data_IF_801066506179
#
_entry.id   IF_801066506179
#
_cell.length_a   1.000
_cell.length_b   1.000
_cell.length_c   1.000
_cell.angle_alpha   90.00
_cell.angle_beta   90.00
_cell.angle_gamma   90.00
#
_symmetry.space_group_name_H-M   'P 1'
#
loop_
_entity.id
_entity.type
_entity.pdbx_description
1 polymer ?
#
# COMPACT_ATOMS: atom_id res chain seq x y z
N UNK A 1 3.00 11.12 -22.42
CA UNK A 1 2.42 10.77 -21.33
C UNK A 1 1.44 9.91 -21.68
N UNK A 2 1.37 8.22 -20.79
CA UNK A 2 0.23 7.07 -20.76
C UNK A 2 -1.55 7.90 -19.97
N UNK A 3 -2.19 7.97 -20.38
CA UNK A 3 -3.44 8.37 -20.06
C UNK A 3 -4.29 6.72 -19.70
N UNK A 4 -4.76 6.53 -18.50
CA UNK A 4 -5.49 5.76 -18.23
C UNK A 4 -6.79 5.51 -18.10
N UNK A 5 -7.59 4.31 -18.31
CA UNK A 5 -8.73 4.02 -18.94
C UNK A 5 -10.08 3.59 -17.35
N UNK A 6 -10.54 3.43 -17.10
CA UNK A 6 -11.54 3.29 -15.79
C UNK A 6 -12.04 2.24 -16.51
N UNK A 7 -11.66 0.79 -15.50
CA UNK A 7 -11.97 -0.75 -15.35
C UNK A 7 -13.05 -0.90 -14.66
N UNK A 8 -13.45 -0.04 -13.41
CA UNK A 8 -14.41 0.06 -12.42
C UNK A 8 -14.35 1.24 -11.71
N UNK A 9 -15.72 1.21 -11.16
CA UNK A 9 -16.11 2.09 -9.96
C UNK A 9 -16.84 1.55 -9.11
N UNK A 10 -17.53 3.09 -8.44
CA UNK A 10 -18.14 2.54 -7.32
C UNK A 10 -17.53 1.99 -5.98
N UNK A 11 -16.30 2.89 -5.72
CA UNK A 11 -15.73 2.42 -4.47
C UNK A 11 -15.88 3.30 -3.64
N UNK A 12 -15.72 3.63 -1.98
CA UNK A 12 -15.82 4.80 -1.57
C UNK A 12 -13.81 5.40 -1.72
N UNK A 13 -13.56 3.94 -0.91
CA UNK A 13 -11.59 4.65 -1.39
C UNK A 13 -10.96 2.97 -1.39
N UNK A 14 -10.38 2.74 -2.48
CA UNK A 14 -9.78 1.36 -2.54
C UNK A 14 -8.40 1.81 -2.05
N UNK A 15 -7.98 0.57 -1.44
CA UNK A 15 -6.37 0.50 -1.33
C UNK A 15 -5.54 -0.82 -1.17
N UNK A 16 -4.68 -1.10 -0.95
CA UNK A 16 -3.77 -1.62 -0.50
C UNK A 16 -3.48 -3.12 -1.48
N UNK A 17 -4.05 -2.76 -3.15
CA UNK A 17 -3.90 -3.68 -4.10
C UNK A 17 -3.31 -5.00 -3.90
N UNK A 18 -3.93 -5.86 -4.28
CA UNK A 18 -2.70 -6.96 -4.90
C UNK A 18 -3.22 -8.20 -5.86
N UNK A 19 -2.24 -8.63 -6.89
CA UNK A 19 -2.65 -9.24 -8.18
C UNK A 19 -2.85 -10.60 -7.51
N UNK A 20 -3.83 -11.37 -7.11
CA UNK A 20 -3.56 -12.67 -6.62
C UNK A 20 -4.48 -13.73 -7.30
N UNK A 21 -4.64 -15.10 -7.88
CA UNK A 21 -5.51 -15.87 -8.01
C UNK A 21 -5.95 -14.92 -9.95
N UNK A 22 -5.22 -14.66 -10.09
CA UNK A 22 -6.16 -13.81 -11.68
C UNK A 22 -6.82 -12.52 -11.55
N UNK A 23 -6.92 -11.92 -10.37
CA UNK A 23 -7.89 -10.84 -9.94
C UNK A 23 -6.72 -10.08 -9.45
N UNK A 24 -7.35 -8.97 -9.23
CA UNK A 24 -7.01 -7.72 -8.39
C UNK A 24 -7.67 -7.40 -7.11
N UNK A 25 -6.98 -8.06 -5.78
CA UNK A 25 -7.67 -7.81 -4.89
C UNK A 25 -7.37 -6.26 -4.13
N UNK A 26 -8.71 -5.85 -3.14
CA UNK A 26 -7.95 -4.63 -2.43
C UNK A 26 -9.26 -4.29 -1.47
N UNK A 27 -8.89 -3.50 -0.61
CA UNK A 27 -9.65 -3.10 0.32
C UNK A 27 -10.41 -1.61 0.19
N UNK A 28 -11.66 -1.57 0.52
CA UNK A 28 -12.70 -0.97 0.15
C UNK A 28 -12.52 -0.25 1.78
N UNK A 29 -11.98 0.73 1.71
CA UNK A 29 -11.55 0.86 3.41
C UNK A 29 -13.84 1.89 4.13
N UNK A 30 -14.20 2.85 3.57
CA UNK A 30 -15.18 2.76 4.09
C UNK A 30 -16.54 2.06 3.83
N UNK A 31 -16.10 1.02 2.82
CA UNK A 31 -17.28 -0.34 2.20
C UNK A 31 -17.20 -1.38 3.29
N UNK A 32 -15.83 -1.09 4.37
CA UNK A 32 -15.76 -2.27 5.30
C UNK A 32 -15.37 -3.62 4.87
N UNK A 33 -14.79 -3.83 3.57
CA UNK A 33 -14.68 -4.96 2.40
C UNK A 33 -13.25 -4.94 1.88
N UNK A 34 -13.09 -6.31 1.59
CA UNK A 34 -11.92 -6.86 0.81
C UNK A 34 -12.52 -6.98 -0.40
N UNK A 35 -12.36 -6.85 -1.63
CA UNK A 35 -12.93 -7.00 -2.61
C UNK A 35 -12.05 -7.67 -3.88
N UNK A 36 -12.60 -8.49 -4.46
CA UNK A 36 -11.51 -8.38 -6.14
C UNK A 36 -12.01 -8.32 -6.94
N UNK A 37 -11.20 -7.71 -8.28
CA UNK A 37 -11.88 -7.20 -9.86
C UNK A 37 -11.25 -8.18 -10.78
N UNK A 38 -12.18 -8.66 -11.35
CA UNK A 38 -11.36 -9.42 -13.23
C UNK A 38 -11.23 -8.16 -13.88
N UNK A 39 -9.95 -8.72 -15.11
CA UNK A 39 -9.95 -7.98 -16.05
C UNK A 39 -11.21 -7.56 -16.77
N UNK A 40 -12.22 -7.85 -16.54
CA UNK A 40 -13.67 -7.59 -17.05
C UNK A 40 -14.32 -6.86 -16.07
N UNK A 41 -13.49 -6.13 -15.10
CA UNK A 41 -13.95 -5.24 -14.39
C UNK A 41 -14.89 -5.57 -13.69
N UNK A 42 -15.39 -7.05 -13.62
CA UNK A 42 -16.25 -7.51 -12.83
C UNK A 42 -16.13 -7.56 -11.49
N UNK A 43 -16.46 -6.89 -10.08
CA UNK A 43 -16.38 -6.95 -9.02
C UNK A 43 -16.92 -7.68 -7.87
N UNK A 44 -16.23 -8.59 -6.84
CA UNK A 44 -16.94 -9.53 -5.89
C UNK A 44 -16.49 -8.94 -4.96
N UNK A 45 -17.12 -9.10 -3.74
CA UNK A 45 -17.02 -9.12 -2.33
C UNK A 45 -16.32 -10.43 -1.53
N UNK A 46 -15.23 -10.11 -1.60
CA UNK A 46 -14.43 -11.59 -0.58
C UNK A 46 -14.61 -11.60 1.00
N UNK A 47 -14.39 -10.15 1.37
CA UNK A 47 -14.83 -10.86 2.80
C UNK A 47 -15.11 -9.27 3.54
N UNK A 48 -16.19 -9.13 4.29
CA UNK A 48 -16.27 -8.14 5.28
C UNK A 48 -15.55 -7.98 6.30
N UNK A 49 -15.67 -6.89 7.07
CA UNK A 49 -14.85 -6.28 8.35
C UNK A 49 -16.01 -5.60 9.00
N UNK A 50 -15.70 -5.59 10.32
CA UNK A 50 -16.25 -4.96 11.26
C UNK A 50 -15.25 -3.13 11.21
N UNK A 51 -14.30 -3.33 11.07
CA UNK A 51 -13.29 -2.49 11.15
C UNK A 51 -13.34 -1.73 9.32
N UNK A 52 -12.13 -0.98 9.45
CA UNK A 52 -11.23 -0.55 8.11
C UNK A 52 -10.55 -1.67 7.38
N UNK A 53 -10.39 -2.47 6.49
CA UNK A 53 -9.60 -3.21 5.89
C UNK A 53 -8.08 -1.63 5.09
N UNK A 54 -7.39 -2.59 5.41
CA UNK A 54 -5.99 -1.77 4.71
C UNK A 54 -4.65 -2.66 4.17
N UNK A 55 -4.00 -2.96 3.70
CA UNK A 55 -3.11 -4.00 3.71
C UNK A 55 -3.32 -5.47 3.43
N UNK A 56 -2.96 -5.96 2.69
CA UNK A 56 -3.51 -7.30 2.07
C UNK A 56 -1.94 -8.08 1.83
N UNK A 57 -2.33 -9.43 1.81
CA UNK A 57 -1.10 -10.28 1.74
C UNK A 57 -1.53 -11.54 1.97
N UNK A 58 -0.87 -12.67 1.41
CA UNK A 58 -1.14 -14.33 1.94
C UNK A 58 -0.03 -14.99 2.68
N UNK A 59 0.13 -15.32 3.62
CA UNK A 59 0.80 -16.73 4.26
C UNK A 59 1.08 -17.57 2.97
N UNK A 60 2.22 -18.11 2.92
CA UNK A 60 2.37 -19.22 2.21
C UNK A 60 1.93 -20.65 2.13
N UNK A 61 0.99 -20.46 2.90
CA UNK A 61 -0.11 -21.96 3.06
C UNK A 61 -1.48 -21.17 2.27
N UNK A 62 -1.48 -20.08 1.64
CA UNK A 62 -2.48 -19.35 0.85
C UNK A 62 -3.79 -18.25 2.08
N UNK A 63 -3.46 -18.74 3.05
CA UNK A 63 -4.34 -17.83 4.50
C UNK A 63 -4.12 -16.31 3.89
N UNK A 64 -4.85 -15.48 3.55
CA UNK A 64 -5.26 -14.44 3.93
C UNK A 64 -4.81 -13.69 4.71
N UNK A 65 -4.15 -12.67 4.67
CA UNK A 65 -4.22 -11.60 5.97
C UNK A 65 -4.36 -10.05 5.69
N UNK A 66 -4.74 -9.37 6.67
CA UNK A 66 -5.32 -8.20 6.16
C UNK A 66 -5.48 -7.31 7.43
N UNK A 67 -4.86 -6.42 7.22
CA UNK A 67 -4.67 -4.84 8.19
C UNK A 67 -6.26 -4.44 8.67
N UNK A 68 -6.33 -4.72 10.14
CA UNK A 68 -7.60 -3.65 10.38
C UNK A 68 -7.04 -2.75 10.89
N UNK A 69 -7.61 -0.94 10.51
CA UNK A 69 -6.89 -0.16 10.68
C UNK A 69 -6.90 -0.04 11.83
N UNK A 70 -8.22 0.68 12.84
CA UNK A 70 -8.20 1.15 13.95
C UNK A 70 -8.03 0.05 15.01
N UNK A 71 -8.23 -0.87 14.48
CA UNK A 71 -8.41 -2.07 15.65
C UNK A 71 -6.71 -1.76 15.66
N UNK A 72 -5.82 -1.70 15.24
CA UNK A 72 -4.31 -1.87 15.43
C UNK A 72 -3.90 -3.50 15.08
N UNK A 73 -4.60 -4.39 14.66
CA UNK A 73 -4.38 -6.18 14.10
C UNK A 73 -4.13 -6.21 12.93
N UNK A 74 -3.63 -7.02 12.68
CA UNK A 74 -2.97 -8.18 11.84
C UNK A 74 -4.13 -9.50 11.61
N UNK A 75 -5.13 -9.50 10.78
CA UNK A 75 -6.16 -10.37 10.80
C UNK A 75 -5.76 -11.57 9.70
N UNK A 76 -6.05 -12.79 10.42
CA UNK A 76 -6.02 -13.73 9.06
C UNK A 76 -7.17 -14.20 8.66
N UNK A 77 -7.53 -14.93 7.76
CA UNK A 77 -8.66 -15.93 7.08
C UNK A 77 -8.27 -16.88 7.43
N UNK A 78 -9.03 -17.59 8.11
CA UNK A 78 -9.08 -19.31 8.33
C UNK A 78 -10.53 -19.82 7.79
N UNK A 79 -10.27 -21.01 7.69
CA UNK A 79 -11.87 -21.77 7.14
C UNK A 79 -12.91 -21.42 7.91
N UNK A 80 -12.85 -21.40 9.31
CA UNK A 80 -14.15 -21.11 10.46
C UNK A 80 -13.98 -19.46 10.37
N UNK A 81 -13.67 -17.84 9.86
CA UNK A 81 -13.56 -17.22 10.03
C UNK A 81 -12.75 -16.26 10.30
N UNK A 82 -12.75 -14.77 10.34
CA UNK A 82 -11.05 -14.15 10.91
C UNK A 82 -10.75 -14.49 12.44
N UNK A 83 -9.69 -14.66 12.59
CA UNK A 83 -8.77 -14.98 13.87
C UNK A 83 -7.90 -14.01 13.84
N UNK A 84 -7.38 -13.11 14.95
CA UNK A 84 -6.19 -12.52 15.19
C UNK A 84 -5.15 -12.99 14.90
N UNK A 85 -4.07 -12.90 14.29
CA UNK A 85 -3.29 -13.24 13.91
C UNK A 85 -1.29 -12.20 14.90
N UNK A 86 -2.00 -11.61 14.83
CA UNK A 86 -1.39 -10.40 15.41
C UNK A 86 -1.62 -9.06 15.82
N UNK A 87 -1.30 -8.23 17.25
CA UNK A 87 -1.94 -7.47 18.16
C UNK A 87 -0.99 -6.10 17.64
N UNK A 88 -1.14 -5.30 17.05
CA UNK A 88 0.37 -4.17 16.44
C UNK A 88 -0.33 -2.89 17.30
N UNK A 89 -0.92 -2.93 18.76
CA UNK A 89 -1.48 -1.91 19.35
C UNK A 89 -0.20 -1.27 20.07
N UNK A 90 0.92 -1.97 20.39
CA UNK A 90 1.69 -1.61 21.55
C UNK A 90 3.01 -1.16 20.61
N UNK A 91 3.21 -1.65 19.10
CA UNK A 91 3.86 -1.00 18.20
C UNK A 91 3.80 0.03 17.49
N UNK A 92 2.42 0.52 17.03
CA UNK A 92 2.31 1.21 16.33
C UNK A 92 1.33 2.65 16.84
N UNK A 93 1.53 3.57 16.69
CA UNK A 93 1.00 4.77 17.43
C UNK A 93 0.05 5.17 16.83
N UNK A 94 -0.95 4.71 15.69
CA UNK A 94 -2.18 5.13 15.45
C UNK A 94 -2.37 4.31 13.95
N UNK A 95 -3.10 4.69 13.78
CA UNK A 95 -4.01 3.63 12.63
C UNK A 95 -3.37 2.95 11.66
N UNK A 96 -2.98 1.67 12.05
CA UNK A 96 -2.12 0.53 10.79
C UNK A 96 -2.62 1.03 9.55
N UNK A 97 -2.05 0.72 8.20
CA UNK A 97 -1.95 1.07 6.82
C UNK A 97 -1.86 0.11 6.15
N UNK A 98 -1.02 0.48 5.02
CA UNK A 98 -0.39 -0.94 3.98
C UNK A 98 0.14 -1.82 4.59
N UNK A 99 0.70 -2.83 3.88
CA UNK A 99 1.91 -3.80 4.35
C UNK A 99 2.19 -4.76 3.18
N UNK A 100 3.46 -5.13 3.28
CA UNK A 100 3.76 -6.10 2.47
C UNK A 100 4.19 -7.41 3.05
N UNK A 101 3.83 -8.67 2.53
CA UNK A 101 3.98 -10.17 3.02
C UNK A 101 5.16 -10.82 1.64
N UNK A 102 6.25 -11.17 2.68
CA UNK A 102 7.48 -11.36 1.47
C UNK A 102 6.67 -13.36 1.56
N UNK A 103 7.69 -14.15 0.95
CA UNK A 103 7.74 -15.20 0.28
C UNK A 103 7.47 -15.92 1.45
N UNK A 104 8.55 -15.75 2.51
CA UNK A 104 8.64 -16.72 3.77
C UNK A 104 7.33 -16.34 4.64
N UNK A 105 6.20 -15.57 4.51
CA UNK A 105 5.40 -15.04 4.94
C UNK A 105 5.02 -14.24 6.35
N UNK A 106 6.63 -13.24 6.05
CA UNK A 106 6.85 -12.13 6.93
C UNK A 106 5.84 -11.21 6.45
N UNK A 107 5.73 -10.20 7.55
CA UNK A 107 4.52 -9.18 7.06
C UNK A 107 5.41 -8.02 7.83
N UNK A 108 5.61 -6.55 6.66
CA UNK A 108 6.03 -5.69 7.31
C UNK A 108 4.70 -4.41 7.20
N UNK A 109 4.17 -4.22 7.86
CA UNK A 109 3.07 -3.25 8.39
C UNK A 109 3.57 -1.70 8.54
N UNK A 110 3.02 -0.92 7.80
CA UNK A 110 2.86 0.68 8.07
C UNK A 110 1.99 1.36 9.17
N UNK A 111 1.97 2.62 9.51
CA UNK A 111 1.10 3.23 10.25
C UNK A 111 1.20 4.62 10.36
N UNK A 112 0.40 5.42 10.91
CA UNK A 112 -0.19 6.79 10.35
C UNK A 112 0.67 7.70 11.37
N UNK A 113 1.15 6.63 12.50
CA UNK A 113 2.09 7.53 13.68
C UNK A 113 1.06 8.30 14.18
N UNK A 114 0.09 9.24 14.23
CA UNK A 114 -0.39 10.05 14.53
C UNK A 114 -1.46 10.52 13.92
N UNK A 115 -2.73 11.26 14.22
CA UNK A 115 -3.92 11.75 13.59
C UNK A 115 -3.99 12.66 12.36
N UNK A 116 -2.90 12.30 11.32
CA UNK A 116 -3.12 13.61 9.83
C UNK A 116 -4.37 14.35 9.96
N UNK A 117 -5.34 13.71 9.72
CA UNK A 117 -6.24 14.54 9.45
C UNK A 117 -6.78 15.75 10.46
N UNK A 118 -6.72 15.51 11.47
CA UNK A 118 -6.77 16.30 13.05
C UNK A 118 -5.36 17.24 12.80
N UNK A 119 -4.74 16.96 12.71
CA UNK A 119 -2.71 17.64 12.61
C UNK A 119 -2.96 18.43 11.66
N UNK A 120 -3.57 17.92 9.93
CA UNK A 120 -3.86 18.98 8.57
C UNK A 120 -4.55 20.24 9.61
N UNK A 121 -5.99 19.72 9.91
CA UNK A 121 -7.03 20.68 10.24
C UNK A 121 -6.86 21.47 11.43
N UNK A 122 -5.77 21.50 12.03
CA UNK A 122 -5.59 22.01 13.38
C UNK A 122 -4.26 23.11 12.81
N UNK A 123 -3.10 22.89 12.11
CA UNK A 123 -1.75 23.57 12.23
C UNK A 123 -1.36 23.58 10.08
N UNK A 124 -2.29 22.93 9.25
CA UNK A 124 -2.33 23.17 7.90
C UNK A 124 -1.04 22.13 7.31
N UNK A 125 -1.43 21.88 6.03
CA UNK A 125 -0.62 20.94 5.44
C UNK A 125 0.97 21.43 5.93
N UNK A 126 1.52 22.37 5.12
CA UNK A 126 2.75 22.98 5.43
C UNK A 126 3.28 22.36 6.49
N UNK A 127 2.85 23.45 7.67
CA UNK A 127 3.18 22.32 8.75
C UNK A 127 3.64 21.55 9.44
N UNK A 128 2.64 20.45 9.04
CA UNK A 128 2.66 18.93 8.99
C UNK A 128 3.63 18.49 8.51
N UNK A 129 4.36 18.83 7.11
CA UNK A 129 5.28 18.55 6.63
C UNK A 129 6.62 18.56 7.01
N UNK A 130 6.91 20.09 8.06
CA UNK A 130 7.72 20.10 9.17
C UNK A 130 7.79 19.95 10.23
N UNK A 131 6.58 19.41 10.81
CA UNK A 131 6.56 19.38 12.25
C UNK A 131 5.65 18.21 12.39
N UNK A 132 6.12 16.65 12.45
CA UNK A 132 5.28 15.75 12.26
C UNK A 132 5.97 14.64 13.17
N UNK A 133 5.32 13.61 14.10
CA UNK A 133 5.87 12.73 14.57
C UNK A 133 6.40 11.64 13.54
N UNK A 134 7.67 11.09 14.49
CA UNK A 134 7.88 9.62 13.37
C UNK A 134 7.03 8.47 14.13
N UNK A 135 7.49 7.23 13.04
CA UNK A 135 6.60 6.17 13.96
C UNK A 135 7.29 4.91 13.57
N UNK A 136 7.11 3.81 13.89
CA UNK A 136 7.65 2.33 13.87
C UNK A 136 6.93 2.17 12.29
N UNK A 137 8.17 1.40 11.81
CA UNK A 137 7.47 -0.37 10.58
C UNK A 137 8.00 -1.31 11.46
N UNK A 138 6.34 -1.98 11.16
CA UNK A 138 6.30 -3.22 12.56
C UNK A 138 6.45 -4.18 11.83
N UNK A 139 6.97 -5.57 11.98
CA UNK A 139 7.23 -6.81 11.39
C UNK A 139 6.61 -8.10 12.29
N UNK A 140 5.93 -8.56 11.51
CA UNK A 140 4.94 -9.86 11.87
C UNK A 140 5.51 -11.17 11.21
N UNK A 141 6.33 -11.66 12.05
CA UNK A 141 6.38 -13.65 11.38
C UNK A 141 5.42 -14.20 11.39
N UNK A 142 5.78 -15.36 10.82
CA UNK A 142 4.28 -16.19 10.02
C UNK A 142 3.70 -16.46 11.31
N UNK A 143 4.38 -16.73 12.37
CA UNK A 143 3.80 -17.39 13.93
C UNK A 143 3.09 -16.21 14.39
N UNK A 144 3.14 -15.09 14.48
CA UNK A 144 2.42 -13.80 14.87
C UNK A 144 3.32 -12.98 15.57
N UNK A 145 4.38 -13.90 16.01
CA UNK A 145 5.25 -12.65 16.52
C UNK A 145 5.53 -11.37 16.49
N UNK A 146 5.19 -10.56 17.01
CA UNK A 146 5.72 -9.34 16.64
C UNK A 146 6.67 -8.34 16.84
N UNK A 147 7.26 -7.49 16.15
CA UNK A 147 8.84 -6.88 16.67
C UNK A 147 8.68 -5.30 15.69
N UNK A 148 9.30 -3.99 16.83
CA UNK A 148 10.07 -3.39 15.35
C UNK A 148 11.29 -3.86 14.58
N UNK A 149 10.57 -3.31 13.37
CA UNK A 149 11.69 -3.58 12.31
C UNK A 149 12.46 -2.57 12.03
N UNK A 150 11.72 -0.78 12.08
CA UNK A 150 12.77 0.28 11.95
C UNK A 150 11.74 1.25 12.45
N UNK A 151 12.57 1.92 13.04
CA UNK A 151 11.99 3.52 14.54
C UNK A 151 12.19 4.53 13.20
N UNK A 152 11.78 5.81 13.80
CA UNK A 152 12.00 6.70 12.70
C UNK A 152 11.54 6.86 11.50
N UNK A 153 10.48 6.35 11.16
CA UNK A 153 9.56 5.95 9.88
C UNK A 153 8.63 7.53 9.62
N UNK A 154 8.50 8.30 8.79
CA UNK A 154 7.18 9.10 8.68
C UNK A 154 6.30 8.91 7.16
N UNK A 155 5.11 8.69 7.89
CA UNK A 155 4.25 7.45 7.46
C UNK A 155 4.45 6.40 6.58
N UNK A 156 5.28 5.34 6.94
CA UNK A 156 5.28 4.24 6.25
C UNK A 156 4.16 3.93 5.89
N UNK A 157 3.93 3.84 4.13
CA UNK A 157 3.26 3.21 3.46
C UNK A 157 3.49 2.19 2.30
N UNK A 158 2.89 2.61 1.26
CA UNK A 158 3.29 0.93 0.09
C UNK A 158 4.73 0.84 0.13
N UNK A 159 4.58 -0.41 0.39
CA UNK A 159 6.05 -1.16 0.46
C UNK A 159 6.29 -2.65 -0.54
N UNK A 160 7.49 -2.42 -1.07
CA UNK A 160 7.34 -3.66 -1.83
C UNK A 160 9.19 -4.91 -1.61
N UNK A 161 8.51 -5.68 -1.72
CA UNK A 161 10.19 -6.77 -1.50
C UNK A 161 10.62 -6.72 -3.06
N UNK A 162 11.89 -6.76 -3.01
CA UNK A 162 12.63 -7.44 -4.55
C UNK A 162 12.62 -8.81 -5.00
N UNK A 163 12.76 -9.07 -6.32
CA UNK A 163 12.25 -10.50 -6.81
C UNK A 163 13.39 -11.23 -6.03
N UNK A 164 14.20 -11.22 -5.63
CA UNK A 164 15.28 -11.87 -4.88
C UNK A 164 15.26 -12.07 -3.65
N UNK A 165 14.11 -11.33 -3.01
CA UNK A 165 14.00 -11.10 -1.75
C UNK A 165 14.61 -10.46 -0.62
N UNK A 166 15.54 -9.58 -0.84
CA UNK A 166 16.65 -9.04 -0.20
C UNK A 166 16.60 -7.33 0.03
N UNK A 167 15.93 -6.91 -0.57
CA UNK A 167 15.25 -5.52 -0.16
C UNK A 167 14.42 -5.29 0.04
N UNK A 168 13.68 -4.41 1.14
CA UNK A 168 12.45 -4.23 1.27
C UNK A 168 12.18 -2.63 0.74
N UNK A 169 11.71 -1.74 0.11
CA UNK A 169 11.60 -0.83 -0.38
C UNK A 169 10.14 -0.20 0.32
N UNK A 170 10.18 1.15 0.63
CA UNK A 170 9.15 1.83 2.02
C UNK A 170 8.64 2.66 1.39
N UNK A 171 7.60 3.31 0.69
CA UNK A 171 6.89 4.98 0.63
C UNK A 171 7.44 5.54 1.65
N UNK A 172 7.55 6.65 1.86
CA UNK A 172 7.83 7.72 3.23
C UNK A 172 6.43 8.84 2.70
N UNK A 173 5.99 9.00 2.88
CA UNK A 173 4.49 9.73 2.72
C UNK A 173 4.95 11.09 2.50
N UNK A 174 5.24 10.96 4.41
CA UNK A 174 5.64 12.91 4.48
C UNK A 174 7.15 13.15 4.48
N UNK A 175 8.13 12.30 4.05
CA UNK A 175 9.23 12.38 3.59
C UNK A 175 9.20 12.31 2.28
N UNK A 176 8.15 12.49 1.81
CA UNK A 176 8.47 12.65 -0.09
C UNK A 176 9.30 11.76 -0.90
N UNK A 177 9.70 10.45 -0.07
CA UNK A 177 10.71 9.49 -0.51
C UNK A 177 10.29 8.55 -0.54
N UNK A 178 11.12 7.55 -1.18
CA UNK A 178 11.30 5.88 -0.71
C UNK A 178 12.87 5.24 0.01
N UNK A 179 12.73 4.63 1.04
CA UNK A 179 13.68 4.32 1.89
C UNK A 179 13.73 2.92 1.91
N UNK A 180 15.10 2.37 1.59
CA UNK A 180 15.24 1.19 1.34
C UNK A 180 16.10 0.06 2.30
N UNK A 181 15.97 -1.22 2.72
CA UNK A 181 16.53 -1.82 3.74
C UNK A 181 16.80 -2.64 3.15
N UNK A 182 18.33 -3.63 3.83
CA UNK A 182 18.19 -5.00 3.22
C UNK A 182 18.23 -5.52 4.45
N UNK A 183 17.08 -7.15 3.79
CA UNK A 183 16.85 -7.93 4.44
C UNK A 183 17.65 -8.82 5.08
N UNK A 184 17.55 -9.19 6.57
CA UNK A 184 19.34 -10.06 6.34
C UNK A 184 18.25 -11.76 7.15
N UNK A 185 18.96 -12.80 7.40
CA UNK A 185 18.50 -14.15 6.89
C UNK A 185 17.46 -14.25 7.92
N UNK A 186 17.68 -13.30 9.35
CA UNK A 186 16.49 -13.46 10.34
C UNK A 186 15.02 -12.76 10.13
N UNK A 187 15.31 -11.69 9.10
CA UNK A 187 14.60 -11.14 8.61
C UNK A 187 14.32 -9.85 9.70
N UNK A 188 15.61 -9.31 10.22
CA UNK A 188 15.76 -8.14 10.63
C UNK A 188 16.35 -7.08 9.37
N UNK A 189 16.13 -5.66 9.53
CA UNK A 189 16.27 -4.80 8.43
C UNK A 189 17.53 -4.28 8.74
N UNK A 190 18.63 -4.10 7.88
CA UNK A 190 19.63 -3.24 7.92
C UNK A 190 19.94 -2.16 6.73
N UNK A 191 21.13 -1.70 6.70
CA UNK A 191 21.86 -0.53 5.55
C UNK A 191 20.51 0.20 5.15
N UNK A 192 19.82 0.96 6.03
CA UNK A 192 18.88 2.36 5.91
C UNK A 192 19.54 3.31 5.06
N UNK A 193 18.49 3.27 4.10
CA UNK A 193 19.45 3.93 3.03
C UNK A 193 17.83 4.92 2.10
N UNK A 194 18.10 6.29 1.76
CA UNK A 194 17.10 6.71 0.28
C UNK A 194 17.12 5.92 -1.01
N UNK A 195 16.42 5.46 -1.20
CA UNK A 195 16.23 4.41 -2.48
C UNK A 195 15.90 5.56 -4.12
N UNK A 196 15.13 6.35 -3.23
CA UNK A 196 14.60 7.72 -4.30
C UNK A 196 14.29 8.96 -3.61
N UNK A 197 14.94 9.99 -3.93
CA UNK A 197 14.22 11.26 -3.42
C UNK A 197 13.26 11.64 -4.35
N UNK A 198 11.49 11.76 -4.11
CA UNK A 198 10.96 12.01 -5.04
C UNK A 198 10.44 13.88 -4.85
N UNK A 199 10.26 14.32 -5.99
CA UNK A 199 9.95 16.03 -6.25
C UNK A 199 8.02 16.08 -6.44
N UNK A 200 7.79 16.40 -5.78
CA UNK A 200 6.28 17.40 -5.92
C UNK A 200 5.35 15.41 -5.68
N UNK A 201 5.31 14.85 -5.10
CA UNK A 201 5.09 13.54 -5.08
C UNK A 201 5.15 13.23 -3.47
N UNK A 202 4.09 12.76 -3.21
CA UNK A 202 3.33 12.15 -2.18
C UNK A 202 3.49 10.55 -1.68
N UNK A 203 4.33 9.47 -1.80
CA UNK A 203 4.47 8.27 -2.31
C UNK A 203 3.47 7.63 -1.15
N UNK A 204 2.43 7.07 -2.38
CA UNK A 204 1.28 6.24 -1.33
C UNK A 204 1.40 4.81 -1.50
N UNK A 205 0.38 4.05 -1.84
CA UNK A 205 1.04 2.36 -2.91
C UNK A 205 1.99 2.45 -3.40
N UNK A 206 2.83 1.25 -3.87
CA UNK A 206 3.43 1.38 -4.70
C UNK A 206 3.91 -0.14 -4.92
N UNK A 207 4.25 -0.67 -6.17
CA UNK A 207 4.41 -2.26 -7.01
C UNK A 207 6.03 -1.96 -7.45
N UNK A 208 6.34 -2.83 -7.79
CA UNK A 208 7.78 -3.34 -8.06
C UNK A 208 7.77 -4.36 -9.69
N UNK A 209 8.62 -3.66 -11.00
CA UNK A 209 8.80 -4.34 -12.00
C UNK A 209 10.01 -5.55 -12.01
N UNK A 210 9.81 -5.96 -13.62
CA UNK A 210 10.99 -7.00 -13.46
C UNK A 210 12.42 -6.39 -13.79
N UNK A 211 12.08 -5.01 -14.00
CA UNK A 211 13.38 -4.26 -14.46
C UNK A 211 14.12 -3.54 -12.47
N UNK A 212 13.25 -4.05 -11.67
CA UNK A 212 13.39 -3.51 -10.38
C UNK A 212 13.08 -2.07 -10.24
N UNK A 213 12.46 -1.31 -10.78
CA UNK A 213 11.68 0.01 -11.01
C UNK A 213 10.70 0.11 -10.35
N UNK A 214 10.19 1.02 -9.74
CA UNK A 214 9.25 1.07 -8.46
C UNK A 214 8.03 1.87 -9.49
N UNK A 215 6.91 1.36 -9.59
CA UNK A 215 5.27 2.50 -9.92
C UNK A 215 4.87 3.10 -8.23
N UNK A 216 4.83 4.28 -8.46
CA UNK A 216 4.13 4.78 -7.65
C UNK A 216 3.17 5.69 -7.39
N UNK A 217 2.03 5.47 -7.25
CA UNK A 217 0.89 6.49 -6.95
C UNK A 217 1.37 7.64 -5.74
N UNK A 218 0.93 8.95 -6.56
CA UNK A 218 1.05 10.25 -6.16
C UNK A 218 -0.57 10.48 -5.42
N UNK A 219 -0.19 10.76 -4.35
CA UNK A 219 -1.18 10.93 -3.69
C UNK A 219 -1.75 12.88 -3.62
N UNK A 220 -1.33 13.12 -4.13
CA UNK A 220 -1.54 14.83 -4.22
C UNK A 220 -1.32 15.12 -5.69
N UNK A 221 -1.50 14.45 -6.40
CA UNK A 221 -1.86 14.64 -8.32
C UNK A 221 -2.37 13.40 -9.02
N UNK A 222 -3.22 14.23 -10.06
CA UNK A 222 -3.92 12.78 -10.79
C UNK A 222 -2.49 11.98 -11.55
N UNK A 223 -1.62 11.23 -11.18
CA UNK A 223 -1.07 10.39 -11.50
C UNK A 223 -0.34 9.55 -11.42
N UNK A 224 -0.03 8.24 -11.76
CA UNK A 224 1.15 7.40 -11.33
C UNK A 224 2.91 7.21 -11.65
N UNK A 225 3.93 7.48 -11.36
CA UNK A 225 4.90 7.92 -11.79
C UNK A 225 5.60 6.07 -11.48
N UNK A 226 6.35 6.01 -12.56
CA UNK A 226 7.24 5.21 -12.47
C UNK A 226 9.07 5.60 -12.65
N UNK A 227 10.01 5.04 -11.46
CA UNK A 227 10.85 5.37 -11.06
C UNK A 227 11.85 4.48 -10.92
N UNK A 228 13.02 5.04 -11.51
CA UNK A 228 14.24 4.12 -11.16
C UNK A 228 14.87 4.49 -9.66
N UNK A 229 15.65 3.67 -9.03
CA UNK A 229 16.82 3.83 -8.24
C UNK A 229 17.22 5.41 -8.11
N UNK A 230 17.70 6.14 -7.19
CA UNK A 230 18.00 7.07 -7.55
C UNK A 230 16.93 8.48 -7.77
N UNK A 231 15.79 8.03 -8.22
CA UNK A 231 15.01 9.33 -8.34
C UNK A 231 14.58 9.57 -9.96
N UNK A 232 15.05 9.22 -10.59
CA UNK A 232 14.33 9.05 -12.24
C UNK A 232 13.31 8.80 -13.12
N UNK A 233 12.46 10.05 -13.13
CA UNK A 233 11.31 9.28 -13.37
C UNK A 233 11.00 8.85 -14.57
N UNK A 234 11.21 7.74 -15.34
CA UNK A 234 11.23 6.88 -15.98
C UNK A 234 9.99 7.26 -17.57
N UNK A 235 8.81 6.67 -16.30
CA UNK A 235 7.40 7.03 -17.01
C UNK A 235 6.52 7.68 -16.33
N UNK A 236 5.15 8.25 -16.73
CA UNK A 236 3.94 9.23 -16.35
C UNK A 236 2.54 8.26 -16.71
N UNK A 237 1.88 7.71 -16.14
CA UNK A 237 0.63 7.36 -16.28
C UNK A 237 -0.49 8.54 -15.83
N UNK A 238 -1.18 9.54 -16.05
CA UNK A 238 -1.96 10.59 -15.69
C UNK A 238 -3.05 9.99 -15.85
N UNK A 239 -3.82 10.00 -14.42
CA UNK A 239 -5.47 9.38 -13.79
C UNK A 239 -6.21 10.72 -13.65
N UNK A 240 -7.07 10.30 -14.29
CA UNK A 240 -9.16 11.25 -13.96
C UNK A 240 -9.09 11.71 -12.33
N UNK A 241 -8.54 11.06 -11.49
CA UNK A 241 -8.57 11.32 -9.95
C UNK A 241 -7.06 11.54 -9.44
N UNK A 242 -7.19 11.82 -8.09
CA UNK A 242 -5.67 11.62 -7.03
C UNK A 242 -5.75 10.03 -7.11
N UNK A 243 -4.35 9.45 -7.11
CA UNK A 243 -3.84 8.17 -7.54
C UNK A 243 -3.49 7.73 -6.27
N UNK A 244 -3.62 6.61 -5.23
CA UNK A 244 -3.54 6.22 -3.77
C UNK A 244 -3.01 5.25 -3.54
N UNK A 245 -2.92 3.89 -4.67
CA UNK A 245 -2.19 2.99 -5.03
C UNK A 245 -2.16 2.44 -6.24
N UNK A 246 -1.29 1.97 -6.61
CA UNK A 246 -1.18 0.77 -7.86
C UNK A 246 -0.63 -0.46 -7.48
N UNK A 247 -1.04 -0.94 -8.81
CA UNK A 247 -0.37 -2.52 -8.38
C UNK A 247 -0.45 -2.97 -9.92
N UNK A 248 0.77 -4.16 -10.58
CA UNK A 248 0.79 -4.28 -11.49
C UNK A 248 0.36 -5.87 -11.82
N UNK A 249 -0.48 -5.97 -12.47
CA UNK A 249 -1.06 -7.29 -13.15
C UNK A 249 -1.53 -7.69 -14.22
N UNK A 250 -2.84 -8.49 -14.66
CA UNK A 250 -2.73 -8.75 -16.10
C UNK A 250 -2.80 -9.75 -16.29
N UNK A 251 -3.12 -10.78 -17.26
CA UNK A 251 -2.56 -12.03 -17.69
C UNK A 251 -1.04 -12.24 -18.19
N UNK A 252 -0.28 -11.33 -18.39
CA UNK A 252 0.97 -11.18 -18.95
C UNK A 252 1.94 -10.08 -18.03
N UNK A 253 1.23 -9.49 -16.65
CA UNK A 253 1.74 -9.16 -15.85
C UNK A 253 2.00 -7.17 -16.13
N UNK A 254 1.28 -7.23 -17.06
CA UNK A 254 1.86 -5.78 -17.59
C UNK A 254 0.69 -4.30 -17.67
N UNK A 255 -0.16 -4.76 -16.89
CA UNK A 255 -1.43 -3.82 -16.26
C UNK A 255 -1.38 -3.18 -15.41
N UNK A 256 -1.22 -1.83 -15.35
CA UNK A 256 -1.04 -1.16 -14.37
C UNK A 256 -2.30 -0.44 -13.86
N UNK A 257 -2.87 -1.30 -12.40
CA UNK A 257 -3.95 -0.74 -12.04
C UNK A 257 -3.59 0.25 -10.97
N UNK A 258 -4.66 1.43 -11.14
CA UNK A 258 -4.43 2.46 -9.83
C UNK A 258 -5.84 2.53 -9.33
N UNK A 259 -5.78 2.59 -7.79
CA UNK A 259 -6.66 2.56 -7.08
C UNK A 259 -6.89 4.66 -6.95
N UNK A 260 -7.72 5.11 -7.57
CA UNK A 260 -8.16 6.58 -7.74
C UNK A 260 -9.53 7.34 -6.65
N UNK A 261 -9.09 8.12 -5.97
CA UNK A 261 -10.46 8.69 -5.78
C UNK A 261 -10.77 10.65 -5.78
N UNK A 262 -11.28 11.24 -5.73
CA UNK A 262 -11.21 12.59 -5.52
C UNK A 262 -10.36 13.10 -4.14
N UNK A 263 -10.61 12.08 -3.13
CA UNK A 263 -10.17 13.23 -2.17
C UNK A 263 -10.09 11.73 -1.08
N UNK A 264 -8.89 11.62 -0.27
CA UNK A 264 -8.18 10.72 0.77
C UNK A 264 -9.15 11.55 2.11
N UNK A 265 -10.23 12.58 2.32
CA UNK A 265 -10.68 13.39 3.16
C UNK A 265 -11.94 12.15 3.54
N UNK A 266 -11.91 11.89 5.24
CA UNK A 266 -12.49 10.64 5.98
C UNK A 266 -14.31 11.34 5.58
N UNK A 267 -14.25 12.30 5.56
CA UNK A 267 -16.17 13.20 5.35
C UNK A 267 -16.71 12.92 3.90
N UNK A 268 -15.27 13.23 3.06
CA UNK A 268 -15.97 13.03 1.57
C UNK A 268 -15.86 11.37 1.28
N UNK A 269 -14.58 10.83 1.22
CA UNK A 269 -14.61 9.63 0.91
C UNK A 269 -15.62 8.61 1.20
N UNK A 270 -16.04 8.87 2.27
CA UNK A 270 -17.04 8.00 2.79
C UNK A 270 -18.63 8.26 2.64
N UNK A 271 -18.82 9.30 2.15
CA UNK A 271 -20.13 10.10 2.07
C UNK A 271 -20.35 9.52 0.35
N UNK A 272 -19.47 9.31 -0.55
CA UNK A 272 -19.96 8.89 -1.69
C UNK A 272 -19.16 8.24 -2.38
N UNK A 273 -19.48 6.68 -3.00
CA UNK A 273 -19.10 5.82 -3.72
C UNK A 273 -18.23 6.25 -5.13
N UNK A 274 -17.10 7.21 -4.82
CA UNK A 274 -16.91 8.06 -6.04
C UNK A 274 -15.53 7.69 -6.81
N UNK A 275 -14.73 6.67 -6.07
CA UNK A 275 -13.48 5.98 -5.87
C UNK A 275 -13.32 5.27 -7.27
N UNK A 276 -12.10 4.86 -8.14
CA UNK A 276 -12.45 4.40 -9.23
C UNK A 276 -11.09 3.31 -8.89
N UNK A 277 -11.00 2.50 -10.07
CA UNK A 277 -10.00 1.50 -10.74
C UNK A 277 -9.77 2.03 -11.95
N UNK A 278 -8.35 2.55 -12.09
CA UNK A 278 -7.77 3.17 -13.23
C UNK A 278 -6.84 2.34 -14.34
N UNK A 279 -6.66 1.86 -15.14
CA UNK A 279 -5.75 0.83 -15.84
C UNK A 279 -4.77 1.12 -16.60
N UNK A 280 -3.62 1.08 -17.45
CA UNK A 280 -2.84 1.36 -18.35
C UNK A 280 -1.89 0.79 -18.49
N UNK A 281 -1.24 0.06 -19.79
CA UNK A 281 -0.76 -0.86 -20.40
C UNK A 281 0.78 -0.11 -20.33
N UNK A 282 1.37 -1.25 -19.72
CA UNK A 282 2.79 -0.70 -19.56
C UNK A 282 3.83 -1.56 -20.36
N UNK A 283 5.33 -1.26 -20.41
CA UNK A 283 6.12 -2.41 -20.86
C UNK A 283 6.91 -3.57 -20.24
N UNK A 284 7.03 -3.06 -19.12
CA UNK A 284 7.98 -4.14 -18.03
C UNK A 284 6.84 -4.65 -17.00
N UNK A 285 6.79 -5.68 -17.12
CA UNK A 285 5.72 -6.94 -16.14
C UNK A 285 6.03 -6.84 -14.91
N UNK A 286 5.06 -7.33 -13.40
CA UNK A 286 4.99 -7.05 -12.63
C UNK A 286 6.66 -8.42 -11.93
N UNK A 287 7.12 -8.15 -11.18
CA UNK A 287 7.83 -8.84 -10.35
C UNK A 287 8.05 -8.74 -8.72
N UNK A 288 8.74 -9.20 -8.12
CA UNK A 288 8.67 -9.10 -6.05
C UNK A 288 7.78 -9.38 -5.74
N UNK A 289 7.26 -8.83 -4.63
CA UNK A 289 6.22 -9.12 -3.85
C UNK A 289 5.64 -7.25 -3.50
N UNK A 290 4.53 -7.06 -3.42
CA UNK A 290 3.45 -7.82 -3.59
C UNK A 290 2.92 -8.63 -5.49
#
# INVERSE_FOLDING_TARGET
MIKATVLTGDLYFGEGPRWHNDRLWFSDFYAHAVKSVGTDGKQRLELELADQPSGLGWLPDGRLLVVSMKEMKLLRQDSDGLAVHADLADFSTHLCNDMVVDKTGRAWVGNFGFDLDAQIEEKGVEQVLIDHPSTNLVRVDPDGTVCVASADMHFPNGMVVTPDGRTLIVAETLSMCLTAFTIEADGSLANRRVWAQLELCAPDGICIDEDNNVWVANAIAHECIHVAQGGEVLQRVETSQLCYACMLGGDDGRTLHMMTAPSSNKSEASSVAAGKIEVARVSVGRAGCP
#
